data_IF_710777828270
#
_entry.id   IF_710777828270
#
_cell.length_a   1.000
_cell.length_b   1.000
_cell.length_c   1.000
_cell.angle_alpha   90.00
_cell.angle_beta   90.00
_cell.angle_gamma   90.00
#
_symmetry.space_group_name_H-M   'P 1'
#
loop_
_entity.id
_entity.type
_entity.pdbx_description
1 polymer ?
#
# COMPACT_ATOMS: atom_id res chain seq x y z
N UNK A 1 -2.41 -16.71 6.06
CA UNK A 1 -2.87 -16.94 4.86
C UNK A 1 -1.70 -17.77 3.94
N UNK A 2 -2.08 -17.99 2.82
CA UNK A 2 -1.34 -19.13 1.88
C UNK A 2 -0.23 -18.29 1.15
N UNK A 3 1.36 -18.21 1.31
CA UNK A 3 2.51 -17.31 0.52
C UNK A 3 1.89 -16.88 -0.95
N UNK A 4 1.31 -18.27 -1.35
CA UNK A 4 1.40 -18.25 -2.63
C UNK A 4 -0.13 -17.64 -3.30
N UNK A 5 -0.93 -17.33 -2.58
CA UNK A 5 -2.27 -16.37 -2.63
C UNK A 5 -1.69 -14.86 -3.01
N UNK A 6 -0.77 -14.60 -2.20
CA UNK A 6 -0.67 -13.21 -1.98
C UNK A 6 0.56 -12.87 -3.33
N UNK A 7 1.31 -13.53 -3.90
CA UNK A 7 2.14 -13.85 -5.24
C UNK A 7 1.06 -13.46 -6.18
N UNK A 8 0.27 -14.78 -6.44
CA UNK A 8 -0.86 -14.34 -7.71
C UNK A 8 -1.42 -13.25 -7.39
N UNK A 9 -2.05 -12.61 -6.28
CA UNK A 9 -2.87 -11.72 -6.10
C UNK A 9 -1.74 -10.29 -6.89
N UNK A 10 -0.31 -10.50 -6.63
CA UNK A 10 0.40 -8.88 -6.71
C UNK A 10 0.03 -8.86 -8.59
N UNK A 11 1.08 -10.57 -8.66
CA UNK A 11 0.80 -10.60 -10.42
C UNK A 11 -0.40 -9.86 -10.94
N UNK A 12 -1.22 -10.56 -10.45
CA UNK A 12 -2.77 -10.02 -11.09
C UNK A 12 -3.17 -8.77 -10.97
N UNK A 13 -2.52 -8.55 -9.53
CA UNK A 13 -3.06 -6.81 -9.49
C UNK A 13 -2.03 -5.62 -10.60
N UNK A 14 -0.84 -6.02 -10.68
CA UNK A 14 -0.19 -5.33 -11.57
C UNK A 14 -0.46 -5.39 -12.91
N UNK A 15 -1.05 -6.15 -13.52
CA UNK A 15 -1.78 -6.68 -14.92
C UNK A 15 -2.87 -5.81 -14.60
N UNK A 16 -3.71 -5.70 -13.79
CA UNK A 16 -5.04 -5.29 -13.94
C UNK A 16 -5.20 -3.40 -14.00
N UNK A 17 -3.96 -2.97 -13.40
CA UNK A 17 -3.69 -1.65 -12.88
C UNK A 17 -2.74 -0.95 -14.11
N UNK A 18 -2.09 -1.62 -15.13
CA UNK A 18 -1.30 -1.19 -16.06
C UNK A 18 -2.33 -0.77 -16.93
N UNK A 19 -1.53 0.54 -17.52
CA UNK A 19 -2.78 0.88 -18.23
C UNK A 19 -2.14 0.29 -19.63
N UNK A 20 -3.59 0.09 -20.61
CA UNK A 20 -3.13 -0.55 -21.55
C UNK A 20 -4.54 -0.15 -22.47
N UNK A 21 -3.84 -0.22 -23.81
CA UNK A 21 -5.02 0.03 -25.60
C UNK A 21 -5.82 -0.85 -25.19
N UNK A 22 -7.36 -0.54 -25.79
CA UNK A 22 -8.38 -1.70 -26.04
C UNK A 22 -7.84 -2.78 -26.62
N UNK A 23 -8.50 -3.60 -26.15
CA UNK A 23 -7.97 -5.18 -26.88
C UNK A 23 -9.50 -5.42 -27.65
N UNK A 24 -9.33 -6.26 -27.89
CA UNK A 24 -10.22 -7.56 -28.75
C UNK A 24 -11.07 -8.85 -27.35
N UNK A 25 -10.21 -9.12 -26.45
CA UNK A 25 -9.99 -9.93 -25.23
C UNK A 25 -10.64 -9.39 -24.23
N UNK A 26 -11.05 -7.90 -24.08
CA UNK A 26 -11.93 -7.50 -22.69
C UNK A 26 -12.98 -8.31 -22.47
N UNK A 27 -13.49 -9.11 -23.01
CA UNK A 27 -14.79 -10.19 -22.22
C UNK A 27 -13.83 -11.10 -21.48
N UNK A 28 -13.19 -11.81 -22.06
CA UNK A 28 -12.16 -13.02 -21.33
C UNK A 28 -11.40 -12.07 -20.05
N UNK A 29 -10.78 -10.67 -20.15
CA UNK A 29 -10.06 -9.75 -19.22
C UNK A 29 -11.51 -9.47 -18.21
N UNK A 30 -12.34 -9.44 -18.52
CA UNK A 30 -12.74 -8.73 -17.72
C UNK A 30 -14.02 -10.13 -16.58
N UNK A 31 -13.83 -11.50 -16.88
CA UNK A 31 -14.06 -12.35 -16.00
C UNK A 31 -12.46 -12.82 -15.48
N UNK A 32 -11.63 -12.69 -16.10
CA UNK A 32 -10.57 -12.81 -15.02
C UNK A 32 -10.21 -11.86 -14.01
N UNK A 33 -10.79 -10.60 -14.35
CA UNK A 33 -10.76 -9.64 -13.26
C UNK A 33 -12.21 -10.18 -12.28
N UNK A 34 -13.10 -10.73 -12.67
CA UNK A 34 -14.36 -10.85 -11.76
C UNK A 34 -13.97 -11.34 -11.13
N UNK A 35 -12.75 -12.76 -11.21
CA UNK A 35 -12.25 -13.64 -10.27
C UNK A 35 -11.72 -13.38 -9.22
N UNK A 36 -10.38 -12.11 -10.03
CA UNK A 36 -9.46 -11.54 -8.91
C UNK A 36 -10.29 -11.20 -7.62
N UNK A 37 -11.15 -9.87 -8.49
CA UNK A 37 -11.69 -9.13 -6.96
C UNK A 37 -12.77 -10.31 -6.47
N UNK A 38 -13.17 -10.87 -5.97
CA UNK A 38 -13.56 -12.20 -5.73
C UNK A 38 -12.70 -12.44 -4.07
N UNK A 39 -11.50 -13.10 -4.93
CA UNK A 39 -10.82 -13.24 -4.01
C UNK A 39 -10.17 -12.01 -3.50
N UNK A 40 -9.90 -11.30 -3.59
CA UNK A 40 -9.44 -10.21 -3.05
C UNK A 40 -9.95 -9.32 -2.26
N UNK A 41 -11.40 -9.58 -2.30
CA UNK A 41 -12.34 -9.31 -1.18
C UNK A 41 -12.60 -10.35 -0.33
N UNK A 42 -12.14 -11.52 -0.83
CA UNK A 42 -12.33 -12.91 0.03
C UNK A 42 -10.85 -12.57 1.52
N UNK A 43 -9.86 -11.79 0.93
CA UNK A 43 -8.40 -11.73 1.70
C UNK A 43 -8.47 -10.55 2.83
N UNK A 44 -9.52 -9.21 2.26
CA UNK A 44 -10.01 -7.60 2.88
C UNK A 44 -10.74 -8.46 4.03
N UNK A 45 -11.86 -9.64 3.99
CA UNK A 45 -12.62 -9.76 5.25
C UNK A 45 -12.22 -10.42 5.89
N UNK A 46 -11.26 -11.36 5.48
CA UNK A 46 -10.56 -12.19 6.45
C UNK A 46 -9.71 -11.11 7.43
N UNK A 47 -8.57 -10.59 7.04
CA UNK A 47 -8.04 -9.20 7.34
C UNK A 47 -8.65 -8.49 8.32
N UNK A 48 -10.01 -7.75 7.67
CA UNK A 48 -10.60 -7.05 8.88
C UNK A 48 -11.28 -7.67 9.97
N UNK A 49 -11.71 -9.29 9.97
CA UNK A 49 -11.96 -10.08 10.83
C UNK A 49 -10.83 -10.19 11.91
N UNK A 50 -9.89 -10.41 11.74
CA UNK A 50 -8.22 -10.17 12.86
C UNK A 50 -8.30 -9.05 13.29
N UNK A 51 -8.48 -7.88 12.76
CA UNK A 51 -8.56 -6.47 13.56
C UNK A 51 -9.72 -6.25 13.80
N UNK A 52 -10.90 -6.79 13.76
CA UNK A 52 -12.28 -6.35 14.35
C UNK A 52 -12.52 -5.72 15.65
N UNK A 53 -11.72 -6.73 16.65
CA UNK A 53 -11.80 -6.35 18.03
C UNK A 53 -11.12 -5.03 18.64
N UNK A 54 -9.57 -5.14 17.53
CA UNK A 54 -9.00 -4.12 18.19
C UNK A 54 -9.93 -2.62 17.60
N UNK A 55 -10.04 -2.79 16.57
CA UNK A 55 -10.84 -1.80 15.46
C UNK A 55 -11.80 -0.96 16.83
N UNK A 56 -12.38 -2.01 17.00
CA UNK A 56 -13.76 -1.74 17.79
C UNK A 56 -13.06 -0.76 19.57
N UNK A 57 -11.81 -1.15 19.61
CA UNK A 57 -11.92 0.37 20.87
C UNK A 57 -11.27 0.82 20.37
N UNK A 58 -11.73 2.03 19.22
CA UNK A 58 -11.88 3.25 18.67
C UNK A 58 -12.66 4.36 19.27
N UNK A 59 -12.42 5.02 20.10
CA UNK A 59 -13.22 5.90 20.23
C UNK A 59 -14.21 6.67 18.88
N UNK A 60 -15.47 6.58 19.02
CA UNK A 60 -16.76 7.36 18.46
C UNK A 60 -16.92 8.72 18.28
N UNK A 61 -16.57 9.33 19.26
CA UNK A 61 -16.72 11.03 19.35
C UNK A 61 -15.37 11.96 18.85
N UNK A 62 -15.51 12.75 17.61
CA UNK A 62 -14.32 13.43 17.30
C UNK A 62 -13.16 13.41 18.04
N UNK A 63 -12.84 13.81 19.58
CA UNK A 63 -11.68 14.07 20.37
C UNK A 63 -11.64 13.49 20.51
N UNK A 64 -11.68 12.28 21.18
CA UNK A 64 -11.09 10.70 21.43
C UNK A 64 -10.73 10.43 20.22
N UNK A 65 -11.16 10.30 19.06
CA UNK A 65 -10.97 9.84 17.99
C UNK A 65 -9.84 10.29 17.57
N UNK A 66 -9.22 11.52 17.37
CA UNK A 66 -8.03 11.94 17.11
C UNK A 66 -7.19 11.72 17.91
N UNK A 67 -6.95 11.84 19.60
CA UNK A 67 -6.68 11.65 20.98
C UNK A 67 -5.99 10.04 20.49
N UNK A 68 -7.07 9.08 20.36
CA UNK A 68 -6.34 8.00 20.34
C UNK A 68 -5.54 7.44 18.97
N UNK A 69 -6.12 8.39 17.58
CA UNK A 69 -5.34 7.61 16.62
C UNK A 69 -3.27 8.89 16.53
N UNK A 70 -3.91 9.52 16.88
CA UNK A 70 -2.50 10.31 17.15
C UNK A 70 -1.77 9.34 17.75
N UNK A 71 -1.87 8.77 19.24
CA UNK A 71 -1.61 8.10 20.38
C UNK A 71 -0.86 6.43 18.90
N UNK A 72 -1.35 6.16 18.18
CA UNK A 72 -0.98 5.73 17.31
C UNK A 72 0.61 5.57 16.72
N UNK A 73 0.86 6.43 16.67
CA UNK A 73 2.60 7.18 16.11
C UNK A 73 3.36 6.50 17.33
N UNK A 74 2.93 6.36 18.82
CA UNK A 74 3.92 5.84 19.87
C UNK A 74 3.59 4.45 20.37
N UNK A 75 1.84 4.11 19.49
CA UNK A 75 1.79 2.42 20.73
C UNK A 75 1.01 1.61 19.56
N UNK A 76 0.91 2.26 17.87
CA UNK A 76 0.75 1.66 16.81
C UNK A 76 1.60 0.23 16.38
N UNK A 77 1.04 -0.71 16.48
CA UNK A 77 1.44 -1.70 15.57
C UNK A 77 2.96 -1.23 14.88
N UNK A 78 3.62 -2.11 15.15
CA UNK A 78 5.17 -2.26 14.63
C UNK A 78 6.17 -1.01 14.83
N UNK A 79 5.56 -0.23 15.99
CA UNK A 79 6.26 0.89 16.58
C UNK A 79 7.74 0.58 17.69
N UNK A 80 8.69 0.47 17.39
CA UNK A 80 9.74 0.37 17.95
C UNK A 80 10.35 -1.20 17.54
N UNK A 81 10.22 -1.54 16.76
CA UNK A 81 10.18 -3.16 16.31
C UNK A 81 11.60 -3.29 15.77
N UNK A 82 11.81 -4.37 16.52
CA UNK A 82 13.46 -4.35 16.51
C UNK A 82 14.78 -4.46 15.73
N UNK A 83 13.78 -4.73 14.58
CA UNK A 83 14.18 -4.74 13.05
C UNK A 83 14.68 -3.44 12.97
N UNK A 84 14.00 -2.06 12.95
CA UNK A 84 14.87 -0.88 12.71
C UNK A 84 15.92 -0.30 13.56
N UNK A 85 16.27 -0.73 14.62
CA UNK A 85 17.25 -1.14 15.62
C UNK A 85 18.28 -1.89 15.14
N UNK A 86 18.16 -3.00 14.56
CA UNK A 86 19.18 -3.96 13.69
C UNK A 86 19.29 -3.24 12.31
N UNK A 87 18.72 -2.50 11.79
CA UNK A 87 19.25 -1.31 10.49
C UNK A 87 19.74 -0.63 10.80
N UNK A 88 19.30 0.07 11.61
CA UNK A 88 20.43 1.02 12.16
C UNK A 88 22.16 0.53 12.51
N UNK A 89 22.21 -0.11 13.64
CA UNK A 89 23.32 -0.44 13.92
C UNK A 89 24.13 -1.30 13.71
N UNK A 90 23.53 -2.40 13.14
CA UNK A 90 24.22 -4.15 12.47
C UNK A 90 24.34 -4.34 11.01
N UNK A 91 23.35 -3.80 10.22
CA UNK A 91 22.79 -4.24 9.23
C UNK A 91 24.31 -3.82 8.21
N UNK A 92 24.37 -4.87 7.04
CA UNK A 92 25.45 -4.98 6.03
C UNK A 92 25.09 -4.17 5.10
N UNK A 93 24.91 -2.96 4.39
CA UNK A 93 25.04 -2.91 2.83
C UNK A 93 24.56 -3.81 2.25
N UNK A 94 24.22 -4.98 1.87
CA UNK A 94 23.67 -6.05 1.34
C UNK A 94 22.47 -6.74 1.93
N UNK A 95 22.74 -6.41 3.39
CA UNK A 95 21.33 -6.43 4.18
C UNK A 95 20.53 -5.59 3.97
N UNK A 96 20.75 -4.05 4.17
CA UNK A 96 20.19 -2.77 3.49
C UNK A 96 19.36 -2.74 2.50
N UNK A 97 20.19 -3.56 1.03
CA UNK A 97 19.50 -3.73 -0.05
C UNK A 97 18.63 -4.76 -0.39
N UNK A 98 18.56 -5.89 0.85
CA UNK A 98 17.80 -6.93 0.70
C UNK A 98 16.18 -5.91 1.44
N UNK A 99 16.79 -5.58 2.77
CA UNK A 99 15.52 -4.64 3.01
C UNK A 99 14.78 -4.08 2.31
N UNK A 100 15.72 -2.84 1.34
CA UNK A 100 15.22 -2.13 0.58
C UNK A 100 14.22 -2.66 -0.61
N UNK A 101 14.58 -3.53 -1.25
CA UNK A 101 14.53 -4.39 -2.30
C UNK A 101 13.25 -4.82 -1.77
N UNK A 102 12.32 -5.85 -0.28
CA UNK A 102 11.23 -5.76 0.12
C UNK A 102 10.19 -4.68 0.03
N UNK A 103 10.90 -3.59 0.13
CA UNK A 103 10.19 -2.33 0.46
C UNK A 103 9.54 -2.07 -0.77
N UNK A 104 10.53 -2.11 -1.81
CA UNK A 104 9.94 -0.64 -2.81
C UNK A 104 9.84 -1.48 -4.30
N UNK A 105 9.81 -2.60 -3.83
CA UNK A 105 9.28 -3.99 -5.03
C UNK A 105 7.69 -4.88 -4.51
N UNK A 106 7.34 -4.28 -3.62
CA UNK A 106 6.05 -4.34 -2.44
C UNK A 106 5.05 -3.24 -3.21
N UNK A 107 5.79 -2.16 -2.81
CA UNK A 107 4.80 -1.05 -2.78
C UNK A 107 3.94 -0.97 -4.01
N UNK A 108 2.42 -0.47 -3.19
CA UNK A 108 1.59 -0.45 -4.17
C UNK A 108 1.34 0.84 -5.11
N UNK A 109 2.41 1.79 -4.74
CA UNK A 109 2.03 3.41 -5.46
C UNK A 109 1.67 4.26 -4.80
N UNK A 110 2.10 4.71 -3.92
CA UNK A 110 1.58 5.23 -3.14
C UNK A 110 0.51 7.08 -3.26
N UNK A 111 0.92 7.58 -4.57
CA UNK A 111 0.14 8.27 -5.16
C UNK A 111 -1.21 7.94 -6.10
N UNK A 112 -1.02 6.49 -6.91
CA UNK A 112 -2.07 5.52 -7.34
C UNK A 112 -3.88 5.44 -5.95
N UNK A 113 -2.73 4.80 -4.79
CA UNK A 113 -3.34 4.89 -3.29
C UNK A 113 -4.20 5.94 -3.48
N UNK A 114 -3.66 7.55 -3.24
CA UNK A 114 -4.19 8.10 -2.87
C UNK A 114 -5.35 9.08 -4.11
N UNK A 115 -5.16 8.54 -5.25
CA UNK A 115 -6.19 8.70 -6.71
C UNK A 115 -7.84 8.09 -6.47
N UNK A 116 -6.96 6.65 -5.94
CA UNK A 116 -8.40 5.85 -6.21
C UNK A 116 -9.16 6.18 -5.10
N UNK A 117 -8.44 6.23 -3.59
CA UNK A 117 -9.34 6.98 -2.63
C UNK A 117 -10.21 7.83 -2.55
N UNK A 118 -9.53 9.02 -3.07
CA UNK A 118 -10.41 10.45 -3.12
C UNK A 118 -11.72 10.19 -3.79
N UNK A 119 -11.87 9.57 -5.08
CA UNK A 119 -12.52 9.43 -5.55
C UNK A 119 -14.64 9.00 -4.79
N UNK A 120 -15.07 10.30 -5.53
CA UNK A 120 -16.28 10.37 -4.93
C UNK A 120 -16.30 10.82 -3.15
N UNK A 121 -15.27 11.42 -2.35
CA UNK A 121 -15.23 11.51 -0.85
C UNK A 121 -15.94 12.84 -1.25
N UNK A 122 -16.50 13.06 0.69
CA UNK A 122 -17.08 14.79 0.69
C UNK A 122 -15.78 15.39 0.30
N UNK A 123 -16.26 17.21 0.59
CA UNK A 123 -15.20 17.92 -0.44
C UNK A 123 -14.17 18.26 0.88
N UNK A 124 -14.56 18.16 1.79
CA UNK A 124 -13.52 18.26 3.01
C UNK A 124 -11.89 17.19 2.78
N UNK A 125 -12.98 15.52 3.09
CA UNK A 125 -11.40 14.87 3.30
C UNK A 125 -10.77 14.68 1.51
N UNK A 126 -11.69 14.83 0.64
CA UNK A 126 -11.39 15.10 -1.21
C UNK A 126 -10.45 16.36 -1.07
N UNK A 127 -10.53 17.75 -0.76
CA UNK A 127 -9.82 18.33 -1.15
C UNK A 127 -8.37 18.40 0.09
N UNK A 128 -8.29 17.50 1.39
CA UNK A 128 -7.25 17.72 1.68
C UNK A 128 -5.93 15.87 0.69
N UNK A 129 -6.82 15.04 0.12
CA UNK A 129 -6.24 14.15 -0.15
C UNK A 129 -6.00 14.51 -1.77
N UNK A 130 -6.45 15.39 -2.33
CA UNK A 130 -6.21 16.49 -3.50
C UNK A 130 -4.82 17.00 -3.12
N UNK A 131 -4.71 17.67 -2.28
CA UNK A 131 -3.43 18.50 -1.68
C UNK A 131 -2.33 17.42 -1.37
N UNK A 132 -2.21 16.23 -0.94
CA UNK A 132 -1.15 15.25 -0.44
C UNK A 132 -0.95 14.86 -1.89
N UNK A 133 -1.57 14.16 -3.10
CA UNK A 133 -1.61 13.55 -4.34
C UNK A 133 -0.63 15.19 -5.22
N UNK A 134 -1.57 16.11 -4.97
CA UNK A 134 -0.50 17.15 -5.60
C UNK A 134 0.76 17.17 -4.95
N UNK A 135 1.19 17.18 -3.76
CA UNK A 135 2.56 17.22 -2.70
C UNK A 135 3.33 15.67 -3.75
N UNK A 136 3.00 14.68 -3.62
CA UNK A 136 3.59 13.53 -3.83
C UNK A 136 3.85 13.24 -6.11
N UNK A 137 2.89 14.06 -6.15
CA UNK A 137 3.34 14.84 -7.97
C UNK A 137 4.08 15.85 -7.58
N UNK A 138 4.84 16.29 -7.36
CA UNK A 138 6.06 16.82 -6.85
C UNK A 138 5.17 18.74 -7.19
N UNK A 139 4.01 18.71 -6.80
CA UNK A 139 3.68 20.04 -7.49
C UNK A 139 3.78 20.45 -8.61
N UNK A 140 3.93 18.96 -9.82
CA UNK A 140 3.95 19.24 -10.96
C UNK A 140 5.39 19.58 -11.45
N UNK A 141 5.24 19.45 -11.29
CA UNK A 141 7.77 18.54 -11.53
C UNK A 141 8.27 17.43 -10.87
N UNK A 142 8.51 16.58 -11.68
CA UNK A 142 8.77 15.44 -12.17
C UNK A 142 9.83 15.35 -11.06
N UNK A 143 10.89 16.47 -11.28
CA UNK A 143 12.16 16.09 -10.56
C UNK A 143 11.49 16.14 -8.96
N UNK A 144 10.49 16.84 -8.28
CA UNK A 144 9.97 17.01 -7.31
C UNK A 144 8.86 15.62 -6.98
N UNK A 145 8.66 14.50 -7.90
CA UNK A 145 7.87 13.65 -7.40
C UNK A 145 8.43 12.13 -6.59
N UNK A 146 7.68 11.67 -5.69
CA UNK A 146 8.44 10.37 -4.84
C UNK A 146 8.60 9.97 -5.70
N UNK A 147 7.89 9.16 -6.22
CA UNK A 147 7.86 7.69 -7.58
C UNK A 147 9.39 7.88 -8.10
N UNK A 148 9.73 9.21 -8.75
CA UNK A 148 11.28 9.32 -9.32
C UNK A 148 12.21 9.23 -8.42
N UNK A 149 12.15 9.97 -7.32
CA UNK A 149 12.89 9.98 -5.91
C UNK A 149 12.96 8.21 -5.68
N UNK A 150 12.25 7.40 -5.32
CA UNK A 150 12.58 6.08 -5.00
C UNK A 150 13.17 5.07 -6.40
N UNK A 151 12.67 5.58 -7.66
CA UNK A 151 13.58 5.10 -8.33
C UNK A 151 15.06 4.89 -8.61
N UNK A 152 15.50 6.63 -8.42
CA UNK A 152 16.91 6.93 -8.28
C UNK A 152 17.71 5.95 -7.25
N UNK A 153 17.19 6.00 -6.06
CA UNK A 153 17.34 5.15 -4.81
C UNK A 153 17.51 4.04 -5.16
N UNK A 154 16.65 3.36 -5.74
CA UNK A 154 16.93 1.91 -6.24
C UNK A 154 17.51 1.72 -7.04
N UNK A 155 17.61 2.43 -8.37
CA UNK A 155 18.88 2.48 -8.91
C UNK A 155 20.64 2.80 -8.64
N UNK A 156 20.64 3.43 -7.12
CA UNK A 156 22.09 4.07 -6.92
C UNK A 156 22.46 2.53 -6.01
N UNK A 157 21.24 1.97 -5.64
CA UNK A 157 21.52 0.78 -4.93
C UNK A 157 21.61 -0.78 -5.56
N UNK A 158 21.70 -0.56 -6.93
CA UNK A 158 21.46 -1.28 -7.66
C UNK A 158 20.26 -2.69 -7.28
N UNK A 159 19.60 -2.03 -6.75
CA UNK A 159 18.31 -3.07 -6.48
C UNK A 159 18.13 -4.21 -7.25
N UNK A 160 17.74 -3.82 -8.53
CA UNK A 160 16.65 -4.83 -9.60
C UNK A 160 17.79 -5.74 -10.02
N UNK A 161 18.92 -5.83 -9.23
CA UNK A 161 20.11 -6.99 -9.64
C UNK A 161 18.99 -8.09 -8.41
N UNK A 162 19.05 -7.99 -7.01
CA UNK A 162 18.59 -8.61 -6.78
C UNK A 162 16.83 -9.49 -6.96
N UNK A 163 16.52 -9.20 -7.99
CA UNK A 163 15.32 -9.47 -8.46
C UNK A 163 15.78 -11.29 -9.25
N UNK A 164 16.37 -11.45 -9.48
CA UNK A 164 17.49 -12.54 -9.99
C UNK A 164 17.10 -14.08 -8.96
N UNK A 165 17.51 -13.17 -7.85
CA UNK A 165 17.84 -14.34 -6.55
C UNK A 165 17.06 -14.27 -5.19
N UNK A 166 16.17 -13.33 -5.50
CA UNK A 166 15.68 -13.03 -4.22
C UNK A 166 13.84 -12.24 -4.04
N UNK A 167 13.22 -13.68 -4.01
CA UNK A 167 11.53 -13.53 -4.13
C UNK A 167 11.53 -12.76 -2.75
N UNK A 168 10.27 -11.72 -2.80
CA UNK A 168 9.54 -11.00 -2.22
C UNK A 168 8.93 -12.07 -1.05
N UNK A 169 8.68 -11.66 0.04
CA UNK A 169 8.16 -12.14 1.28
C UNK A 169 6.84 -11.85 1.04
N UNK A 170 5.96 -12.55 1.76
CA UNK A 170 4.41 -12.56 1.51
C UNK A 170 4.17 -11.42 2.17
N UNK A 171 4.45 -11.03 2.94
CA UNK A 171 4.44 -10.21 4.46
C UNK A 171 4.26 -8.44 3.07
N UNK A 172 5.21 -8.39 2.63
CA UNK A 172 5.38 -7.35 1.89
C UNK A 172 4.42 -7.27 0.60
N UNK A 173 4.34 -8.25 -0.16
CA UNK A 173 3.21 -8.66 -1.11
C UNK A 173 1.26 -8.19 -0.41
N UNK A 174 1.39 -9.13 0.50
CA UNK A 174 0.15 -9.12 1.36
C UNK A 174 -0.07 -7.55 1.40
N UNK A 175 0.82 -6.38 2.23
CA UNK A 175 0.78 -4.90 2.90
C UNK A 175 0.11 -4.49 1.02
N UNK A 176 0.63 -4.41 -0.01
CA UNK A 176 0.73 -4.30 -1.07
C UNK A 176 -0.84 -4.40 -1.75
N UNK A 177 -1.28 -5.73 -1.74
CA UNK A 177 -2.60 -6.37 -1.76
C UNK A 177 -3.65 -5.64 -1.26
N UNK A 178 -3.51 -5.51 0.05
CA UNK A 178 -4.46 -5.30 1.16
C UNK A 178 -4.96 -3.08 0.60
N UNK A 179 -4.06 -2.55 0.34
CA UNK A 179 -3.46 -1.24 0.00
C UNK A 179 -4.41 -1.55 -1.34
N UNK A 180 -4.15 -2.33 -2.33
CA UNK A 180 -4.80 -1.77 -3.35
C UNK A 180 -6.35 -1.90 -3.18
N UNK A 181 -6.79 -3.55 -2.65
CA UNK A 181 -7.99 -3.78 -2.54
C UNK A 181 -8.28 -3.10 -1.83
N UNK A 182 -8.25 -2.06 -1.01
CA UNK A 182 -8.89 -1.07 0.17
C UNK A 182 -9.21 0.42 -1.15
N UNK A 183 -8.18 0.82 -1.89
CA UNK A 183 -8.37 1.76 -2.44
C UNK A 183 -8.81 1.42 -3.71
N UNK A 184 -8.90 0.51 -4.53
CA UNK A 184 -9.76 0.15 -5.48
C UNK A 184 -11.10 -0.16 -5.55
N UNK A 185 -11.35 -0.57 -4.32
CA UNK A 185 -12.84 -1.40 -4.32
C UNK A 185 -13.55 -0.02 -2.71
N UNK A 186 -15.26 0.60 -3.94
CA UNK A 186 -15.60 1.81 -3.19
C UNK A 186 -16.54 0.78 -1.75
N UNK A 187 -16.65 0.05 -1.76
CA UNK A 187 -16.90 -0.72 -0.34
C UNK A 187 -15.84 -0.94 0.84
N UNK A 188 -14.91 0.13 0.81
CA UNK A 188 -13.77 -0.17 1.43
C UNK A 188 -13.11 1.29 1.51
N UNK A 189 -13.21 2.49 0.69
CA UNK A 189 -12.94 3.43 1.02
C UNK A 189 -12.67 4.66 2.39
N UNK A 190 -13.36 4.10 3.13
CA UNK A 190 -13.09 4.73 4.58
C UNK A 190 -11.61 3.76 5.27
N UNK A 191 -11.68 2.86 5.24
CA UNK A 191 -11.11 1.88 5.62
C UNK A 191 -9.39 2.14 4.66
N UNK A 192 -9.43 2.37 3.42
CA UNK A 192 -8.54 2.87 2.54
C UNK A 192 -7.91 4.30 3.31
N UNK A 193 -8.71 5.32 3.19
CA UNK A 193 -8.76 6.53 3.98
C UNK A 193 -7.65 6.56 5.23
N UNK A 194 -8.09 6.08 6.40
CA UNK A 194 -8.11 5.28 7.75
C UNK A 194 -5.97 4.59 7.49
N UNK A 195 -6.18 3.99 5.95
CA UNK A 195 -4.83 3.36 6.04
C UNK A 195 -3.63 4.05 5.33
N UNK A 196 -4.15 5.36 4.48
CA UNK A 196 -2.98 6.41 3.94
C UNK A 196 -3.10 7.07 5.31
N UNK A 197 -3.77 7.56 5.97
CA UNK A 197 -4.06 8.01 7.20
C UNK A 197 -2.64 7.78 7.88
N UNK A 198 -2.80 5.88 8.39
CA UNK A 198 -1.58 5.43 8.99
C UNK A 198 -0.65 5.56 8.90
N UNK A 199 -0.26 5.81 7.45
CA UNK A 199 1.21 5.47 6.70
C UNK A 199 1.67 7.00 6.33
N UNK A 200 0.96 8.15 7.24
CA UNK A 200 1.41 9.31 7.00
C UNK A 200 1.32 9.76 8.22
N UNK A 201 0.98 9.13 9.24
CA UNK A 201 1.45 9.51 10.83
C UNK A 201 2.44 9.45 11.31
#
# INVERSE_FOLDING_TARGET
MIPALHQQLAAKNADRLTARLPGAAWLDELAEEHELRVLEGQVIELERAEVRERAATAPTDPDGFIAWFDELERTGPGQYDPLFRWLETEATLQQMRWFLYQELAGEAGFDDLVALTQLKLAARPKLELARNYWDEMGRGNEAGMHGPMLSRLAAELSLSELSRNTQLVWESLALGNIMIGLAANRRYAYHSLGALGAIEL
#
